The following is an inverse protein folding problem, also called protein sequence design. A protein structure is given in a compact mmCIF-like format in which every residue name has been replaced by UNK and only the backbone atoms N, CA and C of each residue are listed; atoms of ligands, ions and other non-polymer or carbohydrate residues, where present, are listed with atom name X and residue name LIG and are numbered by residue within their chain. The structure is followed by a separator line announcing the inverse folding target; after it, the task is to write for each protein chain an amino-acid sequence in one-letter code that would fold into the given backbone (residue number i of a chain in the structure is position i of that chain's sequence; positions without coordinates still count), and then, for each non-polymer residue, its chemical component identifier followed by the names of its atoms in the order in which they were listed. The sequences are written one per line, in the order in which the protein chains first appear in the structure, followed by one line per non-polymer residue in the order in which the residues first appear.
data_IF_516677991951
#
_entry.id   IF_516677991951
#
_cell.length_a   1.000
_cell.length_b   1.000
_cell.length_c   1.000
_cell.angle_alpha   90.00
_cell.angle_beta   90.00
_cell.angle_gamma   90.00
#
_symmetry.space_group_name_H-M   'P 1'
#
loop_
_entity.id
_entity.type
_entity.pdbx_description
1 polymer ?
#
# COMPACT_ATOMS: atom_id res chain seq x y z
N UNK A 1 7.43 3.39 -1.41
CA UNK A 1 6.13 3.79 -2.09
C UNK A 1 5.04 3.33 -1.37
N UNK A 2 4.18 4.02 -1.43
CA UNK A 2 2.74 3.60 -0.80
C UNK A 2 2.26 2.46 -1.47
N UNK A 3 1.38 1.72 -0.10
CA UNK A 3 0.76 0.31 -1.27
C UNK A 3 -0.42 0.52 -0.20
N UNK A 4 -1.50 -0.23 -0.24
CA UNK A 4 -2.78 0.08 0.16
C UNK A 4 -2.28 -1.44 1.35
N UNK A 5 -3.12 -1.48 2.31
CA UNK A 5 -2.64 -2.56 3.15
C UNK A 5 -3.41 -3.89 2.86
N UNK A 6 -4.46 -3.75 2.03
CA UNK A 6 -5.43 -5.07 1.42
C UNK A 6 -5.88 -4.05 -0.29
N UNK A 7 -6.95 -4.92 -1.05
CA UNK A 7 -7.56 -4.66 -1.81
C UNK A 7 -8.17 -3.52 -1.71
N UNK A 8 -9.19 -3.27 -0.50
CA UNK A 8 -10.54 -2.58 -0.11
C UNK A 8 -9.75 -1.37 0.68
N UNK A 9 -8.68 -1.42 1.35
CA UNK A 9 -8.09 -0.73 2.34
C UNK A 9 -7.94 0.50 2.19
N UNK A 10 -8.96 1.26 2.69
CA UNK A 10 -8.24 3.08 2.84
C UNK A 10 -6.99 3.54 3.60
N UNK A 11 -6.43 2.39 3.92
CA UNK A 11 -5.09 2.75 4.85
C UNK A 11 -3.96 2.06 3.53
N UNK A 12 -3.22 3.33 4.05
CA UNK A 12 -1.86 3.15 2.82
C UNK A 12 -0.22 2.92 3.59
N UNK A 13 0.46 1.78 3.41
CA UNK A 13 1.66 1.75 4.10
C UNK A 13 2.90 1.77 3.19
N UNK A 14 4.16 2.84 4.09
CA UNK A 14 5.16 3.19 3.27
C UNK A 14 6.12 1.67 2.81
N UNK A 15 6.25 1.35 1.70
CA UNK A 15 7.53 0.35 1.54
C UNK A 15 8.95 0.49 0.88
N UNK A 16 9.80 -0.01 1.14
CA UNK A 16 11.15 0.16 0.58
C UNK A 16 10.69 -0.09 -1.18
N UNK A 17 10.82 0.31 -2.46
CA UNK A 17 10.91 0.08 -3.25
C UNK A 17 11.34 -1.21 -3.84
N UNK A 18 12.82 -1.42 -3.71
CA UNK A 18 13.49 -2.37 -3.78
C UNK A 18 12.91 -4.37 -3.52
N UNK A 19 12.99 -3.66 -2.05
CA UNK A 19 11.29 -4.70 -1.24
C UNK A 19 10.43 -5.09 -2.01
N UNK A 20 9.58 -4.25 -2.23
CA UNK A 20 8.28 -4.60 -2.80
C UNK A 20 8.57 -4.82 -4.52
N UNK A 21 9.25 -4.00 -4.86
CA UNK A 21 9.76 -5.00 -6.37
C UNK A 21 10.17 -6.56 -6.29
N UNK A 22 11.10 -6.77 -5.67
CA UNK A 22 11.38 -8.29 -5.23
C UNK A 22 9.99 -9.36 -4.60
N UNK A 23 9.09 -8.85 -4.31
CA UNK A 23 7.82 -9.23 -3.65
C UNK A 23 6.80 -9.36 -5.05
N UNK A 24 7.00 -8.82 -5.40
CA UNK A 24 6.19 -8.64 -7.22
C UNK A 24 6.53 -9.22 -8.43
N UNK A 25 8.20 -9.31 -8.18
CA UNK A 25 9.10 -10.30 -9.19
C UNK A 25 8.91 -12.07 -8.56
N UNK A 26 8.63 -12.07 -7.41
CA UNK A 26 8.57 -13.57 -7.04
C UNK A 26 7.72 -14.06 -6.75
N UNK A 27 6.14 -13.44 -7.37
CA UNK A 27 4.88 -13.43 -6.53
C UNK A 27 4.51 -13.81 -5.33
N UNK A 28 5.30 -13.26 -4.29
CA UNK A 28 4.64 -13.36 -3.31
C UNK A 28 3.38 -12.33 -3.02
N UNK A 29 2.51 -12.52 -1.82
CA UNK A 29 1.12 -12.27 -1.43
C UNK A 29 2.35 -10.85 -0.95
N UNK A 30 1.21 -9.83 -0.52
CA UNK A 30 0.90 -8.87 0.51
C UNK A 30 1.78 -9.41 1.77
N UNK A 31 2.59 -8.20 2.30
CA UNK A 31 3.22 -9.25 3.61
C UNK A 31 2.35 -8.99 4.65
N UNK A 32 1.43 -8.12 4.63
CA UNK A 32 0.46 -7.92 5.84
C UNK A 32 -0.64 -8.61 5.73
N UNK A 33 -1.65 -8.91 4.57
CA UNK A 33 -2.95 -9.58 4.42
C UNK A 33 -2.93 -10.97 4.03
N UNK A 34 -1.36 -11.27 2.95
CA UNK A 34 -1.43 -12.40 2.12
C UNK A 34 -2.36 -12.44 0.90
N UNK A 35 -2.88 -11.12 0.86
CA UNK A 35 -3.49 -11.19 -0.46
C UNK A 35 -2.73 -11.25 -1.91
N UNK A 36 -3.30 -10.87 -3.12
CA UNK A 36 -2.70 -11.40 -4.03
C UNK A 36 -1.98 -9.91 -4.31
N UNK A 37 -0.73 -9.65 -4.58
CA UNK A 37 -0.45 -8.21 -5.04
C UNK A 37 -1.49 -7.81 -6.73
N UNK A 38 -1.80 -6.69 -6.28
CA UNK A 38 -2.43 -5.86 -7.66
C UNK A 38 -2.43 -4.32 -8.05
N UNK A 39 -1.83 -4.34 -9.11
CA UNK A 39 -1.76 -2.93 -9.41
C UNK A 39 -2.54 -1.96 -9.08
N UNK A 40 -4.02 -2.32 -8.72
CA UNK A 40 -4.82 -1.18 -7.77
C UNK A 40 -4.62 -0.55 -6.34
N UNK A 41 -3.35 -2.15 -5.77
CA UNK A 41 -2.84 -1.57 -4.36
C UNK A 41 -1.69 -0.21 -4.29
N UNK A 42 -1.46 -0.17 -5.72
CA UNK A 42 -0.23 0.95 -5.61
C UNK A 42 -0.66 2.01 -5.61
N UNK A 43 -0.18 3.24 -4.60
CA UNK A 43 -0.44 4.46 -4.68
C UNK A 43 0.14 5.25 -4.91
N UNK A 44 -0.20 6.36 -5.67
CA UNK A 44 0.98 7.17 -5.91
C UNK A 44 0.96 8.77 -4.66
N UNK A 45 2.01 9.07 -4.34
CA UNK A 45 2.71 9.70 -3.38
C UNK A 45 1.44 10.86 -2.94
N UNK A 46 0.87 11.39 -3.86
CA UNK A 46 0.10 12.99 -3.71
C UNK A 46 -1.43 12.35 -3.00
N UNK A 47 -1.72 10.92 -3.09
CA UNK A 47 -2.93 10.17 -2.70
C UNK A 47 -3.21 9.69 -1.88
N UNK A 48 -1.91 9.58 -0.51
CA UNK A 48 -1.97 8.95 0.71
C UNK A 48 -1.75 9.74 1.66
N UNK A 49 -2.25 10.47 2.40
CA UNK A 49 -1.94 10.99 3.02
C UNK A 49 -1.98 10.84 4.96
N UNK A 50 -1.28 11.15 5.80
CA UNK A 50 -0.97 11.09 7.14
C UNK A 50 -2.12 11.52 7.60
N UNK A 51 -3.13 10.92 8.56
CA UNK A 51 -4.37 10.79 8.98
C UNK A 51 -4.10 11.45 10.64
N UNK A 52 -3.95 12.26 11.04
CA UNK A 52 -3.51 12.60 12.48
C UNK A 52 -4.77 11.96 13.66
N UNK A 53 -5.78 11.75 13.21
CA UNK A 53 -7.22 10.84 13.86
C UNK A 53 -7.08 9.49 13.85
N UNK A 54 -6.48 8.92 12.75
CA UNK A 54 -6.26 7.75 12.45
C UNK A 54 -4.87 6.72 12.80
N UNK A 55 -3.61 7.72 13.19
CA UNK A 55 -2.96 7.77 13.42
C UNK A 55 -1.89 6.95 12.05
N UNK A 56 -2.19 7.01 11.01
CA UNK A 56 -2.20 6.06 9.29
C UNK A 56 -1.49 7.16 8.45
N UNK A 57 -1.32 6.86 7.08
CA UNK A 57 -2.01 7.78 6.16
C UNK A 57 -2.95 6.30 5.37
N UNK A 58 -3.71 7.58 4.82
CA UNK A 58 -4.88 7.18 4.52
C UNK A 58 -5.12 7.58 3.02
N UNK A 59 -6.11 6.46 2.03
CA UNK A 59 -6.53 7.55 0.76
C UNK A 59 -7.26 8.18 1.00
N UNK A 60 -7.14 9.44 0.40
CA UNK A 60 -8.36 10.58 0.80
C UNK A 60 -8.85 10.56 -0.91
N UNK A 61 -10.02 10.17 -0.30
CA UNK A 61 -10.89 10.69 -2.20
C UNK A 61 -10.53 11.78 -2.27
N UNK A 62 -10.62 12.41 -3.60
CA UNK A 62 -10.68 13.52 -4.20
C UNK A 62 -12.46 13.99 -4.20
#
# INVERSE_FOLDING_TARGET
MFIKNSGDSVVCSLFDVTAFSRLVSEKSPHPLTREKLTASMVVSADKCFYDHGKGSFVIKDS
#
